data_IF_255604130170
#
_entry.id   IF_255604130170
#
_cell.length_a   1.000
_cell.length_b   1.000
_cell.length_c   1.000
_cell.angle_alpha   90.00
_cell.angle_beta   90.00
_cell.angle_gamma   90.00
#
_symmetry.space_group_name_H-M   'P 1'
#
loop_
_entity.id
_entity.type
_entity.pdbx_description
1 polymer ?
#
# COMPACT_ATOMS: atom_id res chain seq x y z
N UNK A 1 -4.35 17.61 0.10
CA UNK A 1 -5.07 15.95 -0.63
C UNK A 1 -4.15 15.12 1.10
N UNK A 2 -4.54 14.71 1.94
CA UNK A 2 -4.12 13.65 2.69
C UNK A 2 -2.86 12.03 2.09
N UNK A 3 -2.33 12.33 2.62
CA UNK A 3 -1.91 10.53 2.54
C UNK A 3 -3.00 9.71 2.31
N UNK A 4 -3.65 9.55 2.83
CA UNK A 4 -4.49 8.74 3.53
C UNK A 4 -5.94 9.23 1.96
N UNK A 5 -5.89 10.49 2.01
CA UNK A 5 -6.94 10.20 0.50
C UNK A 5 -6.08 9.66 -0.94
N UNK A 6 -4.57 9.79 -0.94
CA UNK A 6 -4.00 9.17 -2.04
C UNK A 6 -4.02 8.05 -2.25
N UNK A 7 -3.52 7.65 -1.26
CA UNK A 7 -3.82 5.99 -0.90
C UNK A 7 -4.90 5.27 -1.04
N UNK A 8 -6.29 5.67 -0.47
CA UNK A 8 -7.81 5.41 -0.60
C UNK A 8 -8.33 5.72 -2.32
N UNK A 9 -7.70 6.69 -2.88
CA UNK A 9 -8.00 7.08 -3.90
C UNK A 9 -7.50 5.87 -5.16
N UNK A 10 -5.97 5.65 -4.98
CA UNK A 10 -5.07 4.51 -5.65
C UNK A 10 -5.64 3.56 -5.30
N UNK A 11 -6.19 2.77 -4.02
CA UNK A 11 -6.57 1.39 -3.63
C UNK A 11 -8.18 1.32 -4.74
N UNK A 12 -8.76 2.43 -4.62
CA UNK A 12 -10.27 2.50 -5.76
C UNK A 12 -10.38 2.64 -6.87
N UNK A 13 -9.27 3.15 -7.44
CA UNK A 13 -9.07 3.28 -8.97
C UNK A 13 -8.39 2.12 -9.47
N UNK A 14 -7.50 1.27 -8.45
CA UNK A 14 -6.56 0.18 -8.78
C UNK A 14 -5.30 0.74 -9.18
N UNK A 15 -4.62 1.95 -9.24
CA UNK A 15 -3.29 2.86 -9.52
C UNK A 15 -2.03 2.23 -8.53
N UNK A 16 -1.15 2.38 -9.43
CA UNK A 16 0.30 2.16 -8.61
C UNK A 16 0.71 2.95 -8.03
N UNK A 17 0.72 3.05 -6.76
CA UNK A 17 1.69 3.74 -5.74
C UNK A 17 3.09 4.25 -5.93
N UNK A 18 3.97 5.10 -6.38
CA UNK A 18 5.32 5.41 -5.94
C UNK A 18 5.76 5.96 -5.12
N UNK A 19 6.78 5.33 -4.20
CA UNK A 19 7.24 6.37 -3.27
C UNK A 19 8.53 5.88 -2.75
N UNK A 20 8.83 7.02 -1.87
CA UNK A 20 10.55 6.47 -0.86
C UNK A 20 10.42 5.52 0.25
N UNK A 21 10.65 4.60 0.64
CA UNK A 21 10.68 3.68 1.88
C UNK A 21 12.48 3.52 2.55
N UNK A 22 12.12 3.94 3.28
CA UNK A 22 13.79 3.66 3.91
C UNK A 22 15.15 4.32 3.09
N UNK A 23 15.00 5.18 2.54
CA UNK A 23 15.70 5.56 1.41
C UNK A 23 15.56 5.26 -0.05
N UNK A 24 14.95 3.93 -0.18
CA UNK A 24 14.84 3.81 -1.29
C UNK A 24 13.91 3.74 -2.55
N UNK A 25 13.40 3.72 -3.53
CA UNK A 25 12.36 4.17 -4.45
C UNK A 25 11.65 2.66 -4.09
N UNK A 26 10.22 3.04 -4.25
CA UNK A 26 9.54 1.55 -4.36
C UNK A 26 8.09 2.17 -5.50
N UNK A 27 7.87 0.96 -6.61
CA UNK A 27 6.57 0.72 -6.83
C UNK A 27 5.74 -0.42 -6.38
N UNK A 28 4.50 0.20 -6.07
CA UNK A 28 3.62 -1.01 -5.81
C UNK A 28 2.46 -1.30 -5.60
N UNK A 29 1.45 -2.25 -5.89
CA UNK A 29 0.38 -2.09 -6.11
C UNK A 29 -0.41 -2.28 -4.39
N UNK A 30 -1.22 -1.03 -3.87
CA UNK A 30 -1.90 -1.24 -2.68
C UNK A 30 -3.16 -1.94 -2.52
N UNK A 31 -3.43 -2.86 -1.57
CA UNK A 31 -4.54 -3.41 -1.51
C UNK A 31 -5.30 -3.31 -0.04
N UNK A 32 -4.41 -2.73 1.20
CA UNK A 32 -5.41 -2.71 2.36
C UNK A 32 -4.67 -1.33 2.68
N UNK A 33 -5.09 0.02 3.13
CA UNK A 33 -4.76 0.88 4.26
C UNK A 33 -5.65 0.79 5.23
N UNK A 34 -4.84 0.46 6.56
CA UNK A 34 -5.62 0.52 8.06
C UNK A 34 -4.46 0.73 8.99
N UNK A 35 -4.64 0.22 10.47
CA UNK A 35 -4.65 0.81 10.98
C UNK A 35 -4.29 -0.94 11.71
N UNK A 36 -2.51 -0.97 12.33
CA UNK A 36 -2.47 -2.62 13.44
C UNK A 36 -3.15 -2.12 14.29
N UNK A 37 -2.91 -3.47 15.58
CA UNK A 37 -2.97 -3.27 16.66
C UNK A 37 -2.16 -2.70 17.70
N UNK A 38 -0.92 -1.60 17.18
CA UNK A 38 -0.60 -0.94 18.05
C UNK A 38 -1.04 0.80 17.68
N UNK A 39 -2.18 0.66 16.63
CA UNK A 39 -2.72 2.21 15.70
C UNK A 39 -2.10 2.78 15.39
N UNK A 40 -0.88 1.82 14.46
CA UNK A 40 0.01 2.54 13.54
C UNK A 40 -0.46 2.37 12.35
N UNK A 41 -0.77 3.55 11.44
CA UNK A 41 -1.02 3.68 9.64
C UNK A 41 -0.10 2.96 9.26
N UNK A 42 -0.43 1.73 8.45
CA UNK A 42 -0.05 0.50 7.50
C UNK A 42 -0.57 0.68 6.24
N UNK A 43 0.02 0.43 5.41
CA UNK A 43 -0.27 -0.07 3.94
C UNK A 43 0.38 -1.36 4.15
N UNK A 44 -0.70 -2.07 3.51
CA UNK A 44 -0.10 -3.53 2.99
C UNK A 44 -0.43 -3.60 1.28
N UNK A 45 0.40 -3.84 0.59
CA UNK A 45 1.23 -3.77 -1.18
C UNK A 45 1.92 -4.76 -1.34
N UNK A 46 1.42 -5.21 -2.61
CA UNK A 46 2.17 -5.95 -3.45
C UNK A 46 3.27 -5.15 -4.29
N UNK A 47 4.51 -5.23 -3.49
CA UNK A 47 6.01 -4.36 -5.03
C UNK A 47 6.04 -4.72 -5.44
N UNK A 48 6.22 -4.37 -6.71
CA UNK A 48 6.38 -4.45 -8.30
C UNK A 48 7.88 -4.05 -8.71
N UNK A 49 8.41 -3.16 -8.07
CA UNK A 49 10.03 -2.48 -8.13
C UNK A 49 10.32 -1.73 -7.40
N UNK A 50 12.10 -1.76 -7.20
CA UNK A 50 12.75 -1.16 -6.17
C UNK A 50 12.85 -2.37 -5.13
N UNK A 51 14.31 -2.27 -4.28
CA UNK A 51 15.08 -2.71 -3.17
C UNK A 51 13.94 -3.92 -2.63
N UNK A 52 14.50 -5.14 -2.09
CA UNK A 52 13.92 -5.82 -1.45
C UNK A 52 13.30 -7.19 -2.55
N UNK A 53 12.92 -6.41 -4.05
CA UNK A 53 12.45 -7.45 -5.01
C UNK A 53 10.93 -7.26 -5.06
N UNK A 54 10.30 -8.23 -5.65
CA UNK A 54 9.00 -8.52 -5.96
C UNK A 54 8.52 -9.45 -4.48
N UNK A 55 7.05 -8.54 -4.16
CA UNK A 55 6.60 -8.99 -3.15
C UNK A 55 5.24 -8.93 -2.22
N UNK A 56 5.11 -9.41 -1.30
CA UNK A 56 3.78 -8.79 -0.86
C UNK A 56 4.84 -8.04 0.43
N UNK A 57 3.98 -7.13 1.24
CA UNK A 57 5.18 -6.13 1.95
C UNK A 57 4.10 -5.11 2.97
N UNK A 58 4.21 -4.70 3.76
CA UNK A 58 3.63 -3.76 4.69
C UNK A 58 4.43 -2.81 5.13
N UNK A 59 4.16 -1.34 4.84
CA UNK A 59 4.92 0.06 4.75
C UNK A 59 3.84 0.96 5.83
N UNK A 60 4.67 1.02 7.49
CA UNK A 60 4.43 1.95 7.97
C UNK A 60 4.35 3.25 7.40
N UNK A 61 3.25 4.17 7.18
CA UNK A 61 2.87 5.53 6.31
C UNK A 61 3.88 6.36 7.10
N UNK A 62 4.57 6.49 8.36
CA UNK A 62 4.96 6.86 9.09
C UNK A 62 6.65 7.13 8.23
N UNK A 63 7.04 5.92 8.23
CA UNK A 63 8.62 5.77 7.08
C UNK A 63 8.07 6.42 5.57
N UNK A 64 7.07 6.51 5.02
CA UNK A 64 6.94 6.48 3.40
C UNK A 64 7.16 8.14 3.32
N UNK A 65 7.82 8.27 2.51
CA UNK A 65 8.19 9.63 1.71
C UNK A 65 7.62 9.79 0.56
N UNK A 66 7.72 11.27 -0.66
CA UNK A 66 7.05 11.17 -1.60
C UNK A 66 6.54 10.69 -2.18
N UNK A 67 5.26 10.15 -1.56
CA UNK A 67 4.15 9.39 -2.03
C UNK A 67 3.07 9.85 -3.17
N UNK A 68 3.46 9.55 -4.68
CA UNK A 68 2.02 9.87 -5.43
C UNK A 68 1.24 8.23 -6.27
N UNK A 69 0.27 8.68 -6.13
CA UNK A 69 -0.41 7.61 -7.09
C UNK A 69 0.27 8.03 -8.39
N UNK A 70 0.49 6.78 -9.63
CA UNK A 70 0.83 6.72 -10.63
C UNK A 70 -0.66 6.07 -11.83
N UNK A 71 -0.67 7.02 -13.10
CA UNK A 71 -1.82 6.85 -14.33
C UNK A 71 -2.01 5.33 -14.60
N UNK A 72 -0.41 4.49 -14.10
CA UNK A 72 -0.43 2.96 -14.44
C UNK A 72 -1.64 2.27 -13.37
N UNK A 73 -2.41 1.12 -13.76
CA UNK A 73 -3.34 0.40 -13.04
C UNK A 73 -2.66 -0.92 -12.85
N UNK A 74 -3.16 -1.62 -11.48
CA UNK A 74 -2.88 -3.04 -11.67
C UNK A 74 -3.99 -3.81 -11.76
N UNK A 75 -3.78 -5.08 -12.10
CA UNK A 75 -5.26 -5.71 -12.63
C UNK A 75 -4.59 -7.17 -12.18
N UNK A 76 -6.33 -7.84 -12.13
CA UNK A 76 -5.96 -9.02 -11.52
C UNK A 76 -6.24 -9.99 -10.32
N UNK A 77 -5.99 -11.14 -9.49
CA UNK A 77 -5.84 -11.14 -8.64
C UNK A 77 -4.25 -12.28 -8.21
N UNK A 78 -4.38 -11.74 -6.54
CA UNK A 78 -3.29 -11.90 -5.79
C UNK A 78 -3.82 -12.73 -5.06
N UNK A 79 -3.57 -13.98 -5.36
CA UNK A 79 -3.92 -15.46 -4.49
C UNK A 79 -3.73 -15.08 -3.04
N UNK A 80 -2.41 -14.27 -2.45
CA UNK A 80 -1.78 -14.20 -1.52
C UNK A 80 -2.62 -13.13 -0.66
N UNK A 81 -3.63 -12.30 -1.32
CA UNK A 81 -4.53 -11.17 -0.81
C UNK A 81 -5.53 -11.35 0.12
N UNK A 82 -5.68 -11.39 1.37
CA UNK A 82 -6.73 -11.79 2.18
C UNK A 82 -7.40 -10.47 3.08
N UNK A 83 -8.74 -10.20 2.28
CA UNK A 83 -9.67 -9.18 2.63
C UNK A 83 -9.95 -9.34 4.24
N UNK A 84 -9.72 -10.50 5.18
CA UNK A 84 -10.12 -10.33 6.49
C UNK A 84 -8.62 -10.69 7.12
N UNK A 85 -7.63 -9.80 6.89
CA UNK A 85 -6.13 -9.76 7.45
C UNK A 85 -6.14 -9.37 9.01
N UNK A 86 -5.94 -10.51 9.99
CA UNK A 86 -5.81 -10.12 10.98
C UNK A 86 -4.43 -9.41 11.50
N UNK A 87 -4.10 -9.06 10.65
CA UNK A 87 -3.19 -7.82 10.96
C UNK A 87 -3.81 -6.63 11.31
N UNK A 88 -4.96 -5.88 10.63
CA UNK A 88 -5.68 -4.77 10.78
C UNK A 88 -6.30 -4.95 11.77
N UNK A 89 -6.10 -4.22 12.70
CA UNK A 89 -7.23 -4.05 13.72
C UNK A 89 -8.27 -3.01 13.29
N UNK A 90 -8.03 -2.12 12.40
CA UNK A 90 -8.84 -1.21 12.07
C UNK A 90 -8.59 -1.26 10.77
N UNK A 91 -9.27 -1.69 8.94
CA UNK A 91 -9.32 -1.32 8.03
C UNK A 91 -10.14 -0.07 7.73
N UNK A 92 -9.54 1.03 6.67
CA UNK A 92 -9.90 2.42 6.41
C UNK A 92 -10.48 2.04 4.75
N UNK A 93 -9.69 1.38 3.81
CA UNK A 93 -9.93 0.91 2.65
C UNK A 93 -9.44 0.17 2.54
N UNK A 94 -10.02 -0.83 1.32
CA UNK A 94 -9.15 -1.75 0.87
C UNK A 94 -9.99 -2.15 -0.50
N UNK A 95 -9.13 -3.13 -1.55
CA UNK A 95 -9.77 -3.52 -2.81
C UNK A 95 -10.80 -4.35 -2.94
#
# INVERSE_FOLDING_TARGET
>A
MSVVDVICGAIAERRLLSFTYKSEARIAEPFILGYDEHGELVLSAVQTAGGSGVGFRTFPIEGVTSLKAMDQKFSGFRPEYNRRDRFFARIICQV
#
